data_IF_784000072274
#
_entry.id   IF_784000072274
#
_cell.length_a   1.000
_cell.length_b   1.000
_cell.length_c   1.000
_cell.angle_alpha   90.00
_cell.angle_beta   90.00
_cell.angle_gamma   90.00
#
_symmetry.space_group_name_H-M   'P 1'
#
loop_
_entity.id
_entity.type
_entity.pdbx_description
1 polymer ?
#
# COMPACT_ATOMS: atom_id res chain seq x y z
N UNK A 1 -9.21 -21.49 7.61
CA UNK A 1 -8.08 -21.46 9.01
C UNK A 1 -8.06 -20.31 9.62
N UNK A 2 -8.94 -20.71 11.20
CA UNK A 2 -9.07 -19.81 12.15
C UNK A 2 -8.11 -18.65 12.33
N UNK A 3 -8.35 -17.20 12.47
CA UNK A 3 -7.24 -16.35 13.04
C UNK A 3 -7.13 -16.04 14.46
N UNK A 4 -5.99 -17.44 14.77
CA UNK A 4 -5.51 -17.45 16.65
C UNK A 4 -5.37 -16.08 16.74
N UNK A 5 -6.24 -15.44 16.97
CA UNK A 5 -6.03 -13.93 17.91
C UNK A 5 -7.31 -13.95 18.58
N UNK A 6 -7.00 -13.49 19.96
CA UNK A 6 -8.20 -13.10 20.82
C UNK A 6 -8.70 -11.57 20.83
N UNK A 7 -10.59 -11.98 21.02
CA UNK A 7 -11.17 -10.85 20.70
C UNK A 7 -10.81 -9.60 21.10
N UNK A 8 -10.29 -9.85 22.50
CA UNK A 8 -9.76 -8.69 23.41
C UNK A 8 -8.69 -8.09 22.75
N UNK A 9 -7.55 -8.84 22.43
CA UNK A 9 -6.45 -8.39 21.82
C UNK A 9 -6.55 -7.73 20.30
N UNK A 10 -7.28 -8.27 19.57
CA UNK A 10 -7.70 -7.74 18.70
C UNK A 10 -8.26 -6.16 18.79
N UNK A 11 -9.42 -6.23 19.97
CA UNK A 11 -10.08 -4.95 20.29
C UNK A 11 -8.52 -4.10 20.38
N UNK A 12 -7.79 -4.20 21.50
CA UNK A 12 -6.72 -3.80 21.94
C UNK A 12 -5.82 -3.36 20.66
N UNK A 13 -5.32 -3.73 19.27
CA UNK A 13 -4.77 -3.75 18.06
C UNK A 13 -5.80 -2.51 17.73
N UNK A 14 -6.82 -2.53 17.57
CA UNK A 14 -7.40 -1.71 16.86
C UNK A 14 -7.28 -0.16 17.47
N UNK A 15 -7.50 -0.55 18.65
CA UNK A 15 -7.29 1.06 19.32
C UNK A 15 -6.27 2.07 19.32
N UNK A 16 -4.92 0.93 19.14
CA UNK A 16 -3.73 1.70 18.86
C UNK A 16 -3.06 1.73 20.50
N UNK A 17 -3.80 0.48 21.48
CA UNK A 17 -2.99 0.31 22.97
C UNK A 17 -2.30 -1.08 23.40
N UNK A 18 -1.87 -1.73 22.03
CA UNK A 18 -0.77 -2.17 22.00
C UNK A 18 0.42 -2.23 21.03
N UNK A 19 1.15 -2.49 21.03
CA UNK A 19 2.27 -2.90 19.98
C UNK A 19 2.39 -3.83 19.35
N UNK A 20 2.04 -4.31 18.35
CA UNK A 20 1.56 -5.42 17.64
C UNK A 20 2.86 -6.05 16.51
N UNK A 21 3.20 -7.26 16.18
CA UNK A 21 4.18 -7.60 15.27
C UNK A 21 3.59 -7.80 13.87
N UNK A 22 4.58 -7.29 12.74
CA UNK A 22 3.90 -7.33 11.31
C UNK A 22 3.67 -9.04 11.27
N UNK A 23 4.43 -9.77 12.05
CA UNK A 23 3.71 -11.45 11.53
C UNK A 23 2.41 -11.43 11.66
N UNK A 24 1.89 -10.74 13.02
CA UNK A 24 0.30 -10.84 13.69
C UNK A 24 -0.23 -9.87 12.76
N UNK A 25 0.20 -8.73 12.02
CA UNK A 25 -0.57 -8.17 10.94
C UNK A 25 -0.75 -8.81 9.47
N UNK A 26 -0.13 -9.76 9.45
CA UNK A 26 -0.10 -10.14 7.86
C UNK A 26 -1.03 -11.71 8.60
N UNK A 27 -1.00 -12.02 9.45
CA UNK A 27 -1.84 -12.90 9.74
C UNK A 27 -2.92 -12.17 10.20
N UNK A 28 -3.55 -11.58 10.19
CA UNK A 28 -4.93 -10.57 10.38
C UNK A 28 -5.50 -10.57 8.88
N UNK A 29 -4.45 -9.94 7.95
CA UNK A 29 -4.61 -9.58 6.62
C UNK A 29 -4.59 -11.15 5.75
N UNK A 30 -4.38 -12.60 6.23
CA UNK A 30 -4.79 -13.37 5.38
C UNK A 30 -6.05 -13.97 5.86
N UNK A 31 -6.46 -13.56 7.27
CA UNK A 31 -7.47 -13.93 7.69
C UNK A 31 -8.85 -13.39 6.98
N UNK A 32 -8.69 -12.01 6.95
CA UNK A 32 -9.46 -11.31 6.09
C UNK A 32 -9.17 -11.42 4.51
N UNK A 33 -8.57 -11.88 3.73
CA UNK A 33 -8.30 -12.09 2.85
C UNK A 33 -8.10 -10.94 1.83
N UNK A 34 -7.24 -10.09 2.44
CA UNK A 34 -6.91 -8.96 1.60
C UNK A 34 -5.57 -8.65 1.90
N UNK A 35 -5.38 -7.94 0.87
CA UNK A 35 -3.12 -7.74 1.12
C UNK A 35 -3.34 -6.70 2.52
N UNK A 36 -1.76 -6.86 2.65
CA UNK A 36 -1.33 -6.12 3.97
C UNK A 36 -1.27 -4.45 4.21
N UNK A 37 -1.17 -4.21 2.22
CA UNK A 37 -1.24 -2.76 1.94
C UNK A 37 -2.51 -2.61 2.75
N UNK A 38 -3.54 -3.02 1.64
CA UNK A 38 -5.03 -2.49 2.21
C UNK A 38 -5.71 -2.75 3.72
N UNK A 39 -4.63 -2.96 4.98
CA UNK A 39 -4.68 -2.85 6.41
C UNK A 39 -4.61 -1.50 6.62
N UNK A 40 -3.10 -1.03 5.82
CA UNK A 40 -2.74 0.27 5.73
C UNK A 40 -3.21 1.24 4.98
N UNK A 41 -3.61 1.42 3.98
CA UNK A 41 -4.43 2.14 2.98
C UNK A 41 -5.38 2.70 4.19
N UNK A 42 -4.93 3.37 4.84
CA UNK A 42 -6.16 4.43 5.71
C UNK A 42 -6.98 4.73 4.30
N UNK A 43 -8.61 5.28 5.05
CA UNK A 43 -9.62 5.97 3.97
C UNK A 43 -8.96 7.37 3.36
N UNK A 44 -8.46 7.46 3.38
CA UNK A 44 -7.42 8.74 2.53
C UNK A 44 -6.52 8.12 1.50
N UNK A 45 -6.01 6.45 0.77
CA UNK A 45 -5.78 6.59 -0.22
C UNK A 45 -7.20 6.31 -0.92
N UNK A 46 -7.51 5.94 -0.47
CA UNK A 46 -9.10 5.75 -1.91
C UNK A 46 -9.62 7.74 -2.33
N UNK A 47 -8.78 8.67 -1.43
CA UNK A 47 -9.66 9.55 -1.34
C UNK A 47 -8.64 10.99 -2.06
N UNK A 48 -7.76 10.68 -2.44
CA UNK A 48 -6.33 11.74 -3.18
C UNK A 48 -6.71 11.48 -4.61
N UNK A 49 -8.39 11.04 -5.25
CA UNK A 49 -8.68 10.85 -6.82
C UNK A 49 -7.70 11.54 -7.29
N UNK A 50 -7.32 12.87 -7.02
CA UNK A 50 -6.21 14.22 -7.51
C UNK A 50 -4.95 13.48 -7.57
N UNK A 51 -4.79 12.89 -6.67
CA UNK A 51 -3.12 12.31 -7.01
C UNK A 51 -3.12 11.44 -7.74
N UNK A 52 -3.97 10.21 -7.82
CA UNK A 52 -4.17 8.91 -8.64
C UNK A 52 -4.40 9.85 -10.39
N UNK A 53 -5.28 10.85 -10.06
CA UNK A 53 -5.44 11.79 -11.90
C UNK A 53 -3.77 12.23 -11.73
N UNK A 54 -3.12 12.93 -10.76
CA UNK A 54 -1.90 13.25 -11.41
C UNK A 54 -0.84 12.45 -11.67
N UNK A 55 -0.97 10.86 -11.10
CA UNK A 55 0.39 9.94 -11.23
C UNK A 55 -0.29 9.23 -12.46
N UNK A 56 -1.35 8.98 -12.86
CA UNK A 56 -2.19 8.84 -14.46
C UNK A 56 -1.48 9.20 -15.37
N UNK A 57 -1.31 10.52 -15.52
CA UNK A 57 -1.12 11.62 -16.36
C UNK A 57 0.35 11.72 -16.48
N UNK A 58 1.55 11.83 -15.11
CA UNK A 58 2.45 11.19 -14.91
C UNK A 58 3.16 10.08 -16.07
N UNK A 59 2.71 9.04 -16.02
CA UNK A 59 2.74 7.80 -16.53
C UNK A 59 2.42 7.72 -18.06
N UNK A 60 1.48 8.53 -18.30
CA UNK A 60 0.85 8.69 -19.91
C UNK A 60 1.82 9.70 -20.50
N UNK A 61 2.82 10.81 -19.52
CA UNK A 61 3.41 11.67 -20.19
C UNK A 61 4.59 10.72 -20.48
N UNK A 62 5.41 10.07 -19.29
CA UNK A 62 6.40 9.07 -19.24
C UNK A 62 6.58 8.04 -20.44
N UNK A 63 4.90 7.73 -20.83
CA UNK A 63 5.51 7.02 -21.64
C UNK A 63 5.39 7.39 -23.23
N UNK A 64 4.61 8.81 -23.37
CA UNK A 64 4.47 9.46 -24.89
C UNK A 64 6.05 9.70 -25.07
N UNK A 65 6.93 10.04 -24.11
CA UNK A 65 7.91 10.84 -24.09
C UNK A 65 8.96 9.43 -24.61
N UNK A 66 9.09 9.77 -25.90
CA UNK A 66 9.94 8.73 -26.69
C UNK A 66 11.42 9.08 -25.90
N UNK A 67 11.66 8.30 -25.38
CA UNK A 67 13.48 8.16 -25.03
C UNK A 67 14.24 7.92 -25.66
N UNK A 68 14.63 9.22 -26.81
CA UNK A 68 15.56 8.86 -27.82
C UNK A 68 16.90 9.70 -27.02
N UNK A 69 16.57 10.49 -25.74
CA UNK A 69 17.89 11.11 -25.25
C UNK A 69 18.56 10.81 -24.57
N UNK A 70 17.68 9.44 -23.53
CA UNK A 70 18.49 8.83 -22.69
C UNK A 70 20.00 7.46 -22.87
N UNK A 71 20.18 7.49 -24.00
CA UNK A 71 21.06 6.73 -24.95
C UNK A 71 22.02 7.46 -24.93
N UNK A 72 21.89 8.69 -25.70
CA UNK A 72 23.22 9.22 -26.11
C UNK A 72 24.10 9.71 -24.52
N UNK A 73 23.31 10.05 -23.69
CA UNK A 73 24.29 10.68 -22.67
C UNK A 73 25.10 9.80 -21.43
N UNK A 74 25.02 8.76 -22.35
CA UNK A 74 25.87 7.56 -21.78
C UNK A 74 26.76 6.75 -21.88
N UNK A 75 27.52 7.51 -23.70
CA UNK A 75 28.43 7.26 -23.94
C UNK A 75 29.14 8.59 -23.80
N UNK A 76 29.97 8.35 -22.57
CA UNK A 76 31.53 8.98 -22.55
C UNK A 76 31.81 8.00 -21.15
#
# INVERSE_FOLDING_TARGET
>A
MSCLIDRSYLGKIERGEVNVSLDTIERIAVSLKVDAFELFAGHNYLLDEDKRDILEKINLLLTLQDNEELITDLRY
#
